data_IF_084065117570
#
_entry.id   IF_084065117570
#
_cell.length_a   1.000
_cell.length_b   1.000
_cell.length_c   1.000
_cell.angle_alpha   90.00
_cell.angle_beta   90.00
_cell.angle_gamma   90.00
#
_symmetry.space_group_name_H-M   'P 1'
#
loop_
_entity.id
_entity.type
_entity.pdbx_description
1 polymer ?
#
# COMPACT_ATOMS: atom_id res chain seq x y z
N UNK A 1 -22.64 -24.50 23.87
CA UNK A 1 -22.88 -23.05 23.99
C UNK A 1 -21.61 -22.39 23.85
N UNK A 2 -21.37 -21.62 22.93
CA UNK A 2 -19.81 -21.06 22.49
C UNK A 2 -20.17 -20.46 23.34
N UNK A 3 -19.35 -20.18 24.87
CA UNK A 3 -18.90 -19.12 25.66
C UNK A 3 -18.17 -18.00 25.26
N UNK A 4 -18.73 -17.14 25.45
CA UNK A 4 -18.19 -15.47 25.46
C UNK A 4 -16.66 -15.25 25.10
N UNK A 5 -16.10 -15.60 23.94
CA UNK A 5 -14.85 -15.31 23.36
C UNK A 5 -15.16 -14.26 22.58
N UNK A 6 -14.74 -13.02 23.14
CA UNK A 6 -14.59 -11.49 22.72
C UNK A 6 -14.25 -11.41 21.42
N UNK A 7 -14.99 -11.14 20.55
CA UNK A 7 -14.95 -11.60 19.17
C UNK A 7 -14.46 -9.99 18.78
N UNK A 8 -13.21 -10.45 19.05
CA UNK A 8 -12.13 -8.45 18.37
C UNK A 8 -12.02 -8.67 16.79
N UNK A 9 -12.29 -7.27 16.13
CA UNK A 9 -12.02 -6.82 15.36
C UNK A 9 -10.74 -6.00 14.90
N UNK A 10 -10.25 -6.78 14.08
CA UNK A 10 -8.79 -6.58 13.78
C UNK A 10 -8.73 -6.07 12.02
N UNK A 11 -7.91 -4.23 12.08
CA UNK A 11 -7.93 -3.95 10.88
C UNK A 11 -6.45 -3.46 10.64
N UNK A 12 -5.78 -3.50 9.48
CA UNK A 12 -4.62 -3.75 9.24
C UNK A 12 -4.15 -2.58 8.05
N UNK A 13 -3.13 -1.40 7.54
CA UNK A 13 -2.50 -0.79 7.26
C UNK A 13 -1.28 -0.71 7.12
N UNK A 14 -0.11 -0.83 6.52
CA UNK A 14 1.08 -0.38 6.38
C UNK A 14 1.56 0.88 6.23
N UNK A 15 2.68 1.10 7.14
CA UNK A 15 3.09 2.75 7.10
C UNK A 15 4.31 2.40 5.92
N UNK A 16 5.17 1.58 6.06
CA UNK A 16 6.53 1.56 4.94
C UNK A 16 5.62 1.83 3.94
N UNK A 17 7.08 2.31 2.97
CA UNK A 17 6.95 2.83 1.44
C UNK A 17 8.00 2.01 1.13
N UNK A 18 7.66 1.36 -0.33
CA UNK A 18 8.78 1.01 -1.61
C UNK A 18 9.81 2.24 -1.30
N UNK A 19 10.82 1.74 -0.94
CA UNK A 19 12.24 2.59 -1.17
C UNK A 19 13.60 1.79 -1.32
N UNK A 20 14.51 1.87 -0.92
CA UNK A 20 16.31 1.97 -1.26
C UNK A 20 16.56 1.64 -0.28
N UNK A 21 17.82 0.84 -0.04
CA UNK A 21 19.03 0.63 0.60
C UNK A 21 20.58 0.96 0.20
N UNK A 22 21.59 1.62 0.99
CA UNK A 22 22.59 1.61 0.21
C UNK A 22 23.67 0.51 0.65
N UNK A 23 23.93 0.19 -0.57
CA UNK A 23 24.42 -1.71 -0.79
C UNK A 23 26.25 -1.18 -0.78
N UNK A 24 26.33 0.35 -1.11
CA UNK A 24 28.01 0.45 -1.61
C UNK A 24 28.11 1.67 -2.19
N UNK A 25 29.31 2.74 -1.26
CA UNK A 25 29.47 3.58 -1.53
C UNK A 25 31.00 3.07 -2.56
N UNK A 26 31.08 4.04 -4.10
CA UNK A 26 32.35 4.06 -4.75
C UNK A 26 33.35 5.08 -4.38
N UNK A 27 34.49 5.04 -5.08
CA UNK A 27 35.64 5.58 -5.08
C UNK A 27 35.61 6.99 -5.39
N UNK A 28 34.44 7.30 -6.24
CA UNK A 28 33.70 9.33 -6.43
C UNK A 28 33.20 9.47 -5.64
N UNK A 29 32.28 8.56 -4.68
CA UNK A 29 31.26 8.97 -4.28
C UNK A 29 29.62 9.11 -4.17
N UNK A 30 29.37 7.97 -5.56
CA UNK A 30 28.55 8.15 -5.72
C UNK A 30 27.89 6.51 -4.76
N UNK A 31 26.71 6.25 -5.18
CA UNK A 31 26.24 5.44 -3.93
C UNK A 31 25.51 4.07 -5.14
N UNK A 32 25.52 2.56 -4.83
CA UNK A 32 24.65 1.81 -5.08
C UNK A 32 23.93 1.24 -3.93
N UNK A 33 22.35 0.90 -4.71
CA UNK A 33 21.29 0.81 -3.86
C UNK A 33 20.96 -0.64 -4.19
N UNK A 34 20.12 -0.74 -3.16
CA UNK A 34 19.05 -2.33 -3.03
C UNK A 34 17.73 -1.85 -3.48
N UNK A 35 16.34 -2.17 -4.16
CA UNK A 35 15.47 -1.99 -3.81
C UNK A 35 14.64 -2.58 -2.33
N UNK A 36 13.90 -1.69 -1.73
CA UNK A 36 13.01 -2.45 -0.48
C UNK A 36 11.69 -1.97 -1.40
N UNK A 37 10.94 -2.85 -1.61
CA UNK A 37 9.63 -2.95 -2.18
C UNK A 37 9.82 -3.52 -4.02
N UNK A 38 8.67 -3.40 -4.76
CA UNK A 38 8.36 -3.55 -6.38
C UNK A 38 8.83 -2.48 -7.08
N UNK A 39 10.07 -2.35 -7.69
CA UNK A 39 9.76 -1.46 -8.75
C UNK A 39 9.62 -1.61 -10.36
N UNK A 40 9.35 -0.39 -11.12
CA UNK A 40 9.41 -0.55 -12.09
C UNK A 40 10.49 0.26 -12.72
N UNK A 41 12.13 -0.11 -13.20
CA UNK A 41 13.00 0.34 -13.51
C UNK A 41 13.23 2.08 -14.22
N UNK A 42 12.02 1.87 -14.83
CA UNK A 42 12.25 2.58 -16.22
C UNK A 42 11.56 4.24 -15.03
N UNK A 43 10.91 3.71 -14.06
CA UNK A 43 10.53 4.58 -13.06
C UNK A 43 11.44 5.39 -12.36
N UNK A 44 13.12 4.60 -12.43
CA UNK A 44 13.57 5.91 -11.57
C UNK A 44 14.75 6.38 -11.93
N UNK A 45 14.33 6.85 -13.57
CA UNK A 45 14.90 7.87 -14.43
C UNK A 45 14.83 9.42 -13.64
N UNK A 46 15.89 10.27 -13.66
CA UNK A 46 15.24 11.40 -12.93
C UNK A 46 14.97 11.68 -11.71
N UNK A 47 14.74 11.01 -10.90
CA UNK A 47 14.01 11.06 -9.47
C UNK A 47 15.09 12.07 -9.12
N UNK A 48 14.75 12.34 -7.67
CA UNK A 48 15.49 12.82 -6.47
C UNK A 48 15.30 11.64 -5.07
N UNK A 49 15.94 12.14 -4.10
CA UNK A 49 15.96 11.04 -3.31
C UNK A 49 16.50 11.72 -1.94
N UNK A 50 16.09 11.14 -0.97
CA UNK A 50 16.65 11.55 0.70
C UNK A 50 17.05 10.34 0.51
N UNK A 51 18.57 10.27 1.13
CA UNK A 51 19.60 9.04 1.92
C UNK A 51 19.47 9.93 3.72
N UNK A 52 18.56 8.68 4.01
CA UNK A 52 18.77 9.13 5.69
C UNK A 52 20.11 8.62 6.42
N UNK A 53 21.39 9.54 6.16
CA UNK A 53 22.48 8.83 7.06
C UNK A 53 22.52 9.83 8.41
N UNK A 54 23.40 9.99 9.00
CA UNK A 54 23.53 11.14 10.17
C UNK A 54 23.06 12.06 10.00
N UNK A 55 22.52 12.97 8.62
CA UNK A 55 21.62 13.86 8.19
C UNK A 55 21.25 13.26 6.84
N UNK A 56 20.10 13.64 6.86
CA UNK A 56 19.28 13.37 5.62
C UNK A 56 20.46 14.07 4.49
N UNK A 57 19.99 13.78 3.14
CA UNK A 57 20.98 14.20 1.88
C UNK A 57 20.23 14.20 0.75
N UNK A 58 20.13 15.07 -0.10
CA UNK A 58 19.46 14.67 -1.20
C UNK A 58 20.24 14.54 -2.02
N UNK A 59 20.08 13.00 -2.56
CA UNK A 59 20.72 12.65 -3.87
C UNK A 59 20.09 13.01 -5.14
N UNK A 60 20.52 12.57 -6.43
CA UNK A 60 19.75 12.16 -7.26
C UNK A 60 20.24 10.81 -8.25
N UNK A 61 18.96 10.38 -8.54
CA UNK A 61 19.12 9.38 -9.41
C UNK A 61 19.98 9.56 -10.87
N UNK A 62 20.81 8.45 -11.27
CA UNK A 62 21.55 8.72 -12.50
C UNK A 62 21.88 7.21 -13.11
N UNK A 63 21.93 7.43 -14.72
CA UNK A 63 21.84 6.47 -15.24
C UNK A 63 23.30 6.89 -16.46
N UNK A 64 23.95 5.78 -17.64
CA UNK A 64 24.26 5.95 -18.59
C UNK A 64 23.37 7.25 -19.71
N UNK A 65 24.49 8.12 -19.44
CA UNK A 65 23.78 9.44 -20.34
C UNK A 65 23.42 8.82 -21.77
N UNK A 66 22.07 8.84 -22.33
CA UNK A 66 21.92 8.17 -24.12
C UNK A 66 22.65 8.51 -24.92
N UNK A 67 23.55 9.88 -24.80
CA UNK A 67 24.25 9.76 -26.02
C UNK A 67 26.04 9.38 -25.88
N UNK A 68 25.82 8.85 -25.03
CA UNK A 68 27.16 7.64 -25.30
C UNK A 68 26.68 6.53 -24.88
N UNK A 69 25.26 6.11 -25.18
CA UNK A 69 24.56 4.68 -25.74
C UNK A 69 25.44 3.70 -26.47
N UNK A 70 25.02 2.90 -26.69
CA UNK A 70 25.19 1.79 -27.96
C UNK A 70 24.22 1.89 -28.83
N UNK A 71 23.39 1.72 -29.92
CA UNK A 71 21.99 1.37 -30.81
C UNK A 71 21.34 0.11 -29.56
N UNK A 72 22.40 -0.85 -29.39
CA UNK A 72 21.65 -1.66 -29.00
C UNK A 72 21.49 -1.81 -26.78
N UNK A 73 21.93 -0.65 -26.64
CA UNK A 73 21.79 0.03 -24.84
C UNK A 73 20.34 0.77 -24.92
N UNK A 74 20.26 1.34 -26.17
CA UNK A 74 18.59 2.42 -26.41
C UNK A 74 17.60 1.62 -26.31
N UNK A 75 17.51 0.87 -26.43
CA UNK A 75 16.70 -0.44 -26.79
C UNK A 75 16.63 -1.26 -25.98
N UNK A 76 16.99 -1.06 -24.88
CA UNK A 76 16.94 -2.37 -23.79
C UNK A 76 16.74 -1.69 -22.25
N UNK A 77 15.54 -2.13 -21.45
CA UNK A 77 14.78 -1.67 -20.25
C UNK A 77 15.72 -2.03 -19.39
N UNK A 78 16.35 -0.43 -18.70
CA UNK A 78 17.09 -0.53 -17.82
C UNK A 78 16.91 -1.51 -16.25
N UNK A 79 18.32 -1.89 -15.83
CA UNK A 79 17.92 -2.79 -14.79
C UNK A 79 18.50 -2.16 -13.72
N UNK A 80 17.86 -2.27 -12.12
CA UNK A 80 18.03 -1.29 -11.35
C UNK A 80 19.59 -1.09 -11.02
N UNK A 81 20.59 -2.06 -11.60
CA UNK A 81 21.67 -2.28 -11.37
C UNK A 81 22.44 -1.00 -12.24
N UNK A 82 21.95 -0.38 -13.09
CA UNK A 82 22.66 0.58 -13.78
C UNK A 82 22.70 1.87 -13.34
N UNK A 83 21.89 2.36 -12.19
CA UNK A 83 21.53 2.88 -11.74
C UNK A 83 22.05 3.31 -10.40
N UNK A 84 22.65 4.41 -10.17
CA UNK A 84 23.48 5.09 -9.07
C UNK A 84 22.69 6.33 -8.72
N UNK A 85 23.43 6.72 -7.63
CA UNK A 85 22.82 7.96 -6.75
C UNK A 85 23.56 8.84 -6.46
N UNK A 86 23.90 10.14 -7.07
CA UNK A 86 25.03 11.36 -6.72
C UNK A 86 24.26 12.09 -5.83
N UNK A 87 25.44 12.34 -4.73
CA UNK A 87 25.16 13.23 -3.61
C UNK A 87 26.08 14.42 -4.10
N UNK A 88 26.48 14.95 -5.47
CA UNK A 88 27.57 16.18 -5.39
C UNK A 88 28.29 16.02 -4.67
N UNK A 89 29.10 15.43 -3.72
CA UNK A 89 30.31 15.01 -2.78
C UNK A 89 31.02 14.06 -3.06
N UNK A 90 32.37 14.43 -2.59
CA UNK A 90 33.44 13.31 -2.95
C UNK A 90 33.21 12.37 -1.69
N UNK A 91 34.03 11.27 -1.76
CA UNK A 91 34.02 10.07 -1.16
C UNK A 91 33.85 10.55 0.32
N UNK A 92 35.21 10.86 0.33
CA UNK A 92 35.87 11.66 1.67
C UNK A 92 34.56 12.33 2.70
N UNK A 93 33.96 13.08 1.89
CA UNK A 93 32.29 14.01 2.48
C UNK A 93 31.45 12.45 2.98
N UNK A 94 30.91 11.86 1.71
CA UNK A 94 30.39 11.15 2.13
C UNK A 94 30.52 10.38 3.08
N UNK A 95 31.15 9.81 3.17
CA UNK A 95 31.64 8.52 4.34
C UNK A 95 31.96 9.27 5.77
N UNK A 96 31.90 10.54 5.70
CA UNK A 96 31.02 11.17 6.88
C UNK A 96 29.90 10.92 7.61
N UNK A 97 28.94 10.79 6.96
CA UNK A 97 27.52 11.18 6.69
C UNK A 97 26.68 10.08 6.59
N UNK A 98 26.87 9.57 5.49
CA UNK A 98 26.25 8.02 4.94
C UNK A 98 27.42 6.56 4.62
N UNK A 99 26.41 5.70 5.35
CA UNK A 99 27.09 4.31 5.26
C UNK A 99 26.44 3.14 4.14
N UNK A 100 26.68 2.28 4.49
CA UNK A 100 26.24 1.24 4.02
C UNK A 100 24.97 0.24 4.70
N UNK A 101 23.88 0.05 4.64
CA UNK A 101 22.61 -0.01 4.86
C UNK A 101 21.75 0.92 5.56
N UNK A 102 22.01 2.24 5.17
CA UNK A 102 21.40 3.76 5.46
C UNK A 102 19.99 3.68 4.19
N UNK A 103 18.83 3.82 5.11
CA UNK A 103 17.33 4.17 3.87
C UNK A 103 17.75 5.31 3.06
N UNK A 104 16.73 4.40 1.99
CA UNK A 104 17.01 5.99 0.77
C UNK A 104 15.18 6.07 1.23
N UNK A 105 14.56 7.01 0.60
CA UNK A 105 13.01 7.35 0.08
C UNK A 105 13.13 8.37 -0.93
N UNK A 106 12.36 8.54 -1.98
CA UNK A 106 12.36 9.35 -2.86
C UNK A 106 11.52 10.52 -2.50
N UNK A 107 12.04 11.92 -3.30
CA UNK A 107 11.61 12.96 -2.74
C UNK A 107 10.30 13.21 -3.50
N UNK A 108 9.00 13.66 -3.01
CA UNK A 108 8.03 14.21 -3.48
C UNK A 108 6.92 14.82 -2.72
N UNK A 109 6.72 15.63 -3.12
CA UNK A 109 5.39 16.62 -2.40
C UNK A 109 4.19 15.92 -2.04
N UNK A 110 3.12 16.30 -1.77
CA UNK A 110 1.62 16.07 -1.81
C UNK A 110 1.25 17.29 -2.77
N UNK A 111 0.78 17.34 -3.58
CA UNK A 111 -0.12 18.61 -4.37
C UNK A 111 -1.65 18.20 -4.43
N UNK A 112 -2.67 18.76 -4.61
CA UNK A 112 -3.94 18.72 -5.13
C UNK A 112 -3.98 19.02 -6.62
N UNK A 113 -4.87 18.00 -6.93
CA UNK A 113 -5.26 17.89 -8.67
C UNK A 113 -6.70 17.69 -8.59
N UNK A 114 -7.64 18.81 -8.98
CA UNK A 114 -8.90 19.01 -9.20
C UNK A 114 -9.47 17.93 -8.10
N UNK A 115 -10.06 17.19 -8.42
CA UNK A 115 -11.02 16.34 -6.96
C UNK A 115 -10.01 15.46 -6.72
N UNK A 116 -8.67 15.20 -7.26
CA UNK A 116 -7.28 13.66 -6.63
C UNK A 116 -6.55 14.83 -5.78
N UNK A 117 -5.84 14.07 -5.35
CA UNK A 117 -4.81 14.15 -4.10
C UNK A 117 -3.20 13.47 -5.09
N UNK A 118 -2.08 14.11 -5.45
CA UNK A 118 -0.93 13.09 -5.76
C UNK A 118 0.01 13.05 -5.02
N UNK A 119 1.01 12.38 -4.58
CA UNK A 119 2.03 12.32 -3.84
C UNK A 119 2.42 11.09 -3.85
N UNK A 120 4.29 10.80 -3.77
CA UNK A 120 4.66 9.48 -3.40
C UNK A 120 3.71 8.92 -2.07
N UNK A 121 3.84 7.61 -1.96
CA UNK A 121 3.95 6.70 -0.76
C UNK A 121 2.05 7.36 -0.52
N UNK A 122 1.20 7.28 -1.37
CA UNK A 122 -0.07 7.65 -0.95
C UNK A 122 -0.34 5.52 -0.70
N UNK A 123 0.12 4.75 -1.49
CA UNK A 123 1.03 3.41 -0.78
C UNK A 123 1.95 3.52 -0.06
N UNK A 124 1.30 3.51 1.47
CA UNK A 124 -0.32 3.19 1.81
C UNK A 124 -0.53 4.21 2.96
N UNK A 125 0.28 5.46 2.82
CA UNK A 125 -0.49 6.71 3.97
C UNK A 125 -1.24 6.90 3.87
N UNK A 126 -2.16 6.48 2.38
CA UNK A 126 -3.68 6.96 2.76
C UNK A 126 -4.60 6.18 3.40
N UNK A 127 -4.38 5.31 4.13
CA UNK A 127 -5.40 3.97 4.72
C UNK A 127 -4.88 4.44 6.17
N UNK A 128 -3.59 4.86 6.04
CA UNK A 128 -3.07 5.32 7.99
C UNK A 128 -4.28 6.31 8.15
N UNK A 129 -4.61 7.18 7.01
CA UNK A 129 -5.14 8.27 7.21
C UNK A 129 -6.81 8.27 7.34
N UNK A 130 -7.05 7.33 6.44
CA UNK A 130 -8.71 6.52 6.58
C UNK A 130 -9.02 6.05 7.86
N UNK A 131 -7.82 5.32 8.50
CA UNK A 131 -7.75 4.47 9.54
C UNK A 131 -7.97 5.39 10.73
N UNK A 132 -7.24 6.04 10.62
CA UNK A 132 -6.81 7.44 11.80
C UNK A 132 -8.75 7.88 11.77
N UNK A 133 -8.98 8.53 10.63
CA UNK A 133 -10.35 8.96 10.68
C UNK A 133 -11.61 8.43 11.03
N UNK A 134 -11.57 7.14 10.62
CA UNK A 134 -12.68 6.16 10.79
C UNK A 134 -12.94 6.07 12.44
N UNK A 135 -11.35 6.35 13.31
CA UNK A 135 -11.74 6.05 14.69
C UNK A 135 -12.03 7.00 15.34
N UNK A 136 -11.89 8.02 14.63
CA UNK A 136 -12.31 9.40 15.26
C UNK A 136 -13.56 9.77 15.31
N UNK A 137 -14.43 8.75 14.65
CA UNK A 137 -16.22 8.86 13.76
C UNK A 137 -16.23 7.82 14.39
N UNK A 138 -15.84 6.93 14.57
CA UNK A 138 -15.93 5.69 15.25
C UNK A 138 -17.16 5.78 16.62
N UNK A 139 -18.44 5.51 16.63
CA UNK A 139 -18.97 5.58 18.00
C UNK A 139 -19.54 4.10 18.07
N UNK A 140 -19.65 3.00 19.35
CA UNK A 140 -20.37 1.99 19.86
C UNK A 140 -20.15 0.80 18.52
N UNK A 141 -19.05 0.59 18.28
CA UNK A 141 -18.62 -0.79 17.48
C UNK A 141 -19.34 -1.59 18.41
N UNK A 142 -19.30 -2.96 17.45
CA UNK A 142 -20.37 -3.84 18.22
C UNK A 142 -19.05 -4.73 18.46
N UNK A 143 -18.11 -4.92 18.41
CA UNK A 143 -16.77 -5.29 19.28
C UNK A 143 -15.82 -4.73 19.58
N UNK A 144 -15.03 -5.21 20.47
CA UNK A 144 -13.69 -4.65 20.57
C UNK A 144 -12.68 -4.53 19.20
N UNK A 145 -12.24 -3.24 18.83
CA UNK A 145 -11.82 -3.16 17.63
C UNK A 145 -10.53 -2.46 17.76
N UNK A 146 -9.25 -3.15 16.94
CA UNK A 146 -7.89 -2.96 17.36
C UNK A 146 -7.53 -2.40 15.92
N UNK A 147 -6.91 -1.06 16.08
CA UNK A 147 -6.33 -0.49 14.98
C UNK A 147 -5.15 -0.98 14.89
N UNK A 148 -4.28 -1.09 13.78
CA UNK A 148 -3.23 -1.37 13.89
C UNK A 148 -2.23 -0.83 12.63
N UNK A 149 -1.13 -0.33 12.92
CA UNK A 149 -0.31 0.01 12.00
C UNK A 149 0.97 -0.77 12.02
N UNK A 150 0.79 -1.26 10.35
CA UNK A 150 2.10 -2.47 10.61
C UNK A 150 3.43 -1.76 9.66
N UNK A 151 4.38 -2.46 9.74
CA UNK A 151 5.53 -1.96 8.78
C UNK A 151 6.12 -3.49 7.72
N UNK A 152 7.09 -3.23 6.87
CA UNK A 152 7.47 -3.97 6.32
C UNK A 152 6.09 -4.97 5.63
N UNK A 153 5.53 -4.25 5.04
CA UNK A 153 4.07 -4.84 4.05
C UNK A 153 5.01 -5.54 2.72
N UNK A 154 5.61 -4.27 2.19
CA UNK A 154 5.93 -3.87 0.67
C UNK A 154 7.75 -5.28 0.28
N UNK A 155 7.92 -5.60 1.31
CA UNK A 155 9.12 -6.63 1.60
C UNK A 155 8.74 -8.10 2.17
N UNK A 156 7.05 -8.35 1.89
CA UNK A 156 6.83 -9.88 2.11
C UNK A 156 5.29 -9.43 3.35
N UNK A 157 5.01 -8.59 3.68
CA UNK A 157 3.21 -8.40 4.62
C UNK A 157 3.87 -9.01 5.84
N UNK A 158 5.08 -8.99 6.42
CA UNK A 158 5.85 -9.46 7.47
C UNK A 158 5.15 -8.52 9.16
N UNK A 159 5.07 -7.43 9.04
CA UNK A 159 4.11 -6.77 10.10
C UNK A 159 2.73 -7.39 10.35
N UNK A 160 2.18 -7.98 9.33
CA UNK A 160 0.90 -8.61 9.37
C UNK A 160 0.92 -9.96 10.39
N UNK A 161 1.97 -10.48 9.41
CA UNK A 161 1.52 -11.85 10.34
C UNK A 161 2.26 -11.86 11.82
N UNK A 162 3.26 -10.61 12.33
CA UNK A 162 3.49 -11.02 13.74
C UNK A 162 1.99 -10.36 14.53
N UNK A 163 1.40 -9.60 13.87
CA UNK A 163 0.69 -8.74 14.97
C UNK A 163 -0.77 -9.77 15.06
N UNK A 164 -1.16 -10.40 13.73
CA UNK A 164 -2.08 -11.26 13.66
C UNK A 164 -2.29 -12.29 15.17
N UNK A 165 -0.80 -13.31 14.96
CA UNK A 165 -0.78 -14.16 16.21
C UNK A 165 -1.00 -13.42 17.75
N UNK A 166 -0.15 -12.47 17.45
CA UNK A 166 -0.63 -11.76 19.14
C UNK A 166 -2.22 -11.59 19.51
N UNK A 167 -2.90 -10.94 18.55
CA UNK A 167 -4.41 -10.38 18.30
C UNK A 167 -5.35 -11.83 18.72
N UNK A 168 -5.23 -12.82 17.25
CA UNK A 168 -6.11 -13.56 16.82
C UNK A 168 -7.46 -13.11 16.65
N UNK A 169 -7.59 -12.52 15.78
CA UNK A 169 -8.76 -12.09 15.81
C UNK A 169 -9.93 -12.65 15.03
N UNK A 170 -11.23 -12.35 15.38
CA UNK A 170 -12.34 -13.44 14.76
C UNK A 170 -12.88 -12.88 13.30
N UNK A 171 -12.60 -11.33 13.12
CA UNK A 171 -13.01 -10.71 12.42
C UNK A 171 -11.52 -10.01 11.88
N UNK A 172 -11.48 -9.69 10.37
CA UNK A 172 -10.75 -8.57 10.07
C UNK A 172 -10.72 -7.87 8.72
N UNK A 173 -10.34 -6.78 8.64
CA UNK A 173 -10.14 -6.18 7.40
C UNK A 173 -8.86 -5.21 7.21
N UNK A 174 -9.03 -5.80 5.86
CA UNK A 174 -7.29 -5.43 5.16
C UNK A 174 -7.77 -3.78 4.63
N UNK A 175 -6.58 -3.03 5.24
CA UNK A 175 -6.78 -1.46 3.96
C UNK A 175 -5.83 -1.11 3.57
N UNK A 176 -6.28 -1.25 1.88
CA UNK A 176 -4.23 -0.80 1.07
C UNK A 176 -4.96 -0.18 0.19
N UNK A 177 -4.21 0.05 -0.86
CA UNK A 177 -4.34 0.95 -2.12
C UNK A 177 -4.50 -0.51 -3.02
N UNK A 178 -5.09 -0.11 -4.57
CA UNK A 178 -5.13 -0.77 -5.63
C UNK A 178 -5.06 -0.40 -7.01
N UNK A 179 -4.70 -1.19 -7.97
CA UNK A 179 -4.04 -0.57 -9.49
C UNK A 179 -5.83 0.20 -9.80
N UNK A 180 -5.70 1.47 -10.10
CA UNK A 180 -6.71 1.99 -11.00
C UNK A 180 -5.85 2.46 -12.32
N UNK A 181 -6.74 1.22 -12.82
CA UNK A 181 -6.20 1.06 -14.86
C UNK A 181 -7.42 1.60 -15.50
N UNK A 182 -7.63 2.90 -15.25
CA UNK A 182 -8.83 3.43 -16.44
C UNK A 182 -7.93 5.07 -16.69
N UNK A 183 -7.02 4.56 -17.48
CA UNK A 183 -6.09 5.26 -18.21
C UNK A 183 -6.03 5.09 -19.51
N UNK A 184 -6.08 6.49 -20.19
CA UNK A 184 -5.64 6.10 -22.41
C UNK A 184 -5.19 4.52 -22.53
N UNK A 185 -5.92 3.76 -23.40
CA UNK A 185 -5.54 2.74 -23.92
C UNK A 185 -5.91 1.31 -22.88
N UNK A 186 -6.69 1.97 -22.03
CA UNK A 186 -7.05 0.49 -20.94
C UNK A 186 -8.13 -0.15 -21.97
N UNK A 187 -8.09 -1.55 -22.05
CA UNK A 187 -9.75 -1.65 -22.06
C UNK A 187 -10.56 -1.89 -21.32
N UNK A 188 -12.07 -2.33 -21.43
CA UNK A 188 -12.25 -2.18 -19.74
C UNK A 188 -12.42 -3.23 -19.69
N UNK A 189 -12.47 -4.77 -19.55
CA UNK A 189 -12.09 -6.34 -18.87
C UNK A 189 -10.62 -5.80 -18.67
N UNK A 190 -9.64 -5.03 -18.55
CA UNK A 190 -8.50 -5.11 -18.07
C UNK A 190 -8.67 -3.76 -16.32
N UNK A 191 -9.43 -2.70 -16.38
CA UNK A 191 -9.98 -2.03 -15.06
C UNK A 191 -10.17 -2.74 -14.30
N UNK A 192 -9.20 -2.85 -13.43
CA UNK A 192 -9.26 -3.64 -12.05
C UNK A 192 -10.09 -2.68 -11.24
N UNK A 193 -9.89 -1.24 -11.34
CA UNK A 193 -10.58 -0.40 -10.38
C UNK A 193 -10.84 1.09 -11.28
N UNK A 194 -11.29 2.19 -10.61
CA UNK A 194 -11.13 3.11 -11.50
C UNK A 194 -11.45 5.00 -10.50
N UNK A 195 -11.00 5.54 -10.55
CA UNK A 195 -10.82 6.59 -10.07
C UNK A 195 -12.44 7.27 -9.56
N UNK A 196 -13.23 7.83 -8.66
CA UNK A 196 -14.00 8.50 -8.13
C UNK A 196 -15.09 7.84 -8.38
N UNK A 197 -15.26 6.34 -8.53
CA UNK A 197 -16.30 5.46 -8.41
C UNK A 197 -16.40 4.87 -7.33
N UNK A 198 -15.85 4.73 -6.29
CA UNK A 198 -15.74 4.66 -5.06
C UNK A 198 -14.97 3.69 -3.53
N UNK A 199 -15.08 2.83 -2.74
CA UNK A 199 -13.86 2.35 -2.25
C UNK A 199 -13.97 0.72 -3.09
N UNK A 200 -13.00 0.27 -3.65
CA UNK A 200 -13.08 -0.96 -3.61
C UNK A 200 -13.28 -1.85 -3.06
N UNK A 201 -14.19 -2.41 -2.84
CA UNK A 201 -14.54 -4.17 -1.79
C UNK A 201 -13.89 -5.17 -2.84
N UNK A 202 -12.42 -5.92 -2.19
CA UNK A 202 -11.65 -6.67 -2.72
C UNK A 202 -12.38 -8.26 -2.74
N UNK A 203 -12.61 -9.21 -3.73
CA UNK A 203 -12.79 -10.02 -3.89
C UNK A 203 -11.43 -11.23 -3.90
N UNK A 204 -10.37 -10.49 -4.51
CA UNK A 204 -9.10 -11.33 -4.09
C UNK A 204 -8.23 -10.42 -4.67
N UNK A 205 -6.77 -11.10 -4.34
CA UNK A 205 -5.54 -10.89 -5.12
C UNK A 205 -4.63 -11.64 -5.16
N UNK A 206 -3.37 -11.32 -5.62
CA UNK A 206 -2.32 -12.42 -5.77
C UNK A 206 -1.90 -12.78 -4.47
N UNK A 207 -2.14 -12.98 -3.22
CA UNK A 207 -1.92 -13.20 -1.73
C UNK A 207 -3.15 -14.41 -1.17
N UNK A 208 -4.58 -14.01 -1.15
CA UNK A 208 -5.86 -13.51 -0.76
C UNK A 208 -7.03 -13.88 -1.92
N UNK A 209 -7.41 -14.81 -1.36
CA UNK A 209 -9.37 -14.79 -1.58
C UNK A 209 -9.95 -14.33 0.06
N UNK A 210 -10.91 -13.25 -0.40
CA UNK A 210 -11.77 -12.46 1.08
C UNK A 210 -12.71 -14.00 0.95
N UNK A 211 -13.11 -13.59 2.14
CA UNK A 211 -14.08 -14.83 2.93
C UNK A 211 -15.33 -14.11 1.82
N UNK A 212 -16.41 -15.12 1.42
CA UNK A 212 -17.51 -14.46 0.64
C UNK A 212 -18.49 -13.85 1.64
N UNK A 213 -18.62 -14.02 2.50
CA UNK A 213 -19.56 -13.60 3.78
C UNK A 213 -19.41 -11.80 4.24
N UNK A 214 -17.66 -11.76 4.34
CA UNK A 214 -16.99 -10.71 4.47
C UNK A 214 -17.22 -9.40 3.41
N UNK A 215 -16.98 -10.42 2.04
CA UNK A 215 -17.31 -9.40 0.57
C UNK A 215 -18.69 -9.24 0.45
N UNK A 216 -19.84 -10.02 0.99
CA UNK A 216 -21.21 -9.67 0.74
C UNK A 216 -21.38 -9.05 1.77
N UNK A 217 -21.24 -8.97 3.19
CA UNK A 217 -21.59 -7.95 4.36
C UNK A 217 -20.98 -6.70 3.66
N UNK A 218 -19.91 -6.33 3.44
CA UNK A 218 -19.31 -5.24 2.93
C UNK A 218 -20.10 -4.29 1.98
N UNK A 219 -20.45 -5.37 1.09
CA UNK A 219 -21.12 -4.49 -0.30
C UNK A 219 -22.95 -4.53 0.20
N UNK A 220 -23.73 -5.30 1.00
CA UNK A 220 -24.92 -4.79 1.55
C UNK A 220 -24.89 -3.74 2.48
N UNK A 221 -23.83 -3.58 3.16
CA UNK A 221 -23.59 -1.95 4.25
C UNK A 221 -22.77 -0.84 3.61
N UNK A 222 -22.65 -1.06 2.05
CA UNK A 222 -22.43 0.03 1.32
C UNK A 222 -24.01 0.54 0.65
N UNK A 223 -24.35 -0.65 0.13
CA UNK A 223 -25.81 -0.02 -0.12
C UNK A 223 -26.88 0.07 0.67
N UNK A 224 -26.99 -0.06 1.67
CA UNK A 224 -27.89 -0.07 2.78
C UNK A 224 -27.12 1.62 2.97
N UNK A 225 -26.70 1.93 3.07
CA UNK A 225 -25.81 3.50 3.31
C UNK A 225 -25.47 4.21 2.09
N UNK A 226 -25.75 4.08 0.96
CA UNK A 226 -25.71 4.46 -0.35
C UNK A 226 -24.24 4.95 -0.13
N UNK A 227 -23.15 4.49 -0.47
CA UNK A 227 -22.08 4.36 -0.63
C UNK A 227 -21.26 4.04 -1.82
N UNK A 228 -21.02 4.73 -2.62
CA UNK A 228 -20.17 4.44 -3.69
C UNK A 228 -18.99 3.13 -3.62
N UNK A 229 -19.39 2.41 -4.34
CA UNK A 229 -18.66 0.53 -4.00
C UNK A 229 -18.69 0.32 -5.13
N UNK A 230 -16.90 -0.19 -5.66
CA UNK A 230 -16.94 -1.54 -7.04
C UNK A 230 -16.00 -2.42 -6.47
N UNK A 231 -16.02 -3.37 -7.37
CA UNK A 231 -15.52 -4.99 -7.02
C UNK A 231 -13.81 -4.82 -7.00
N UNK A 232 -13.07 -5.47 -6.53
CA UNK A 232 -11.68 -5.37 -6.80
C UNK A 232 -11.18 -6.97 -7.23
N UNK A 233 -10.68 -7.11 -8.55
CA UNK A 233 -10.19 -8.72 -8.70
C UNK A 233 -8.72 -8.00 -9.13
N UNK A 234 -8.04 -8.40 -8.74
CA UNK A 234 -6.44 -8.16 -8.91
C UNK A 234 -5.81 -9.65 -8.60
N UNK A 235 -5.17 -9.94 -10.35
CA UNK A 235 -4.04 -11.08 -10.36
C UNK A 235 -3.20 -11.38 -9.43
N UNK A 236 -2.76 -9.76 -9.12
CA UNK A 236 -1.40 -10.20 -8.85
C UNK A 236 -1.16 -9.27 -7.65
N UNK A 237 0.43 -8.91 -6.94
CA UNK A 237 0.50 -8.61 -5.52
C UNK A 237 -0.13 -9.54 -4.44
N UNK A 238 0.03 -8.49 -2.89
CA UNK A 238 -0.65 -9.25 -1.98
C UNK A 238 -0.75 -8.21 -1.22
N UNK A 239 -1.89 -8.32 -0.08
CA UNK A 239 -1.81 -7.05 1.40
C UNK A 239 -1.59 -7.74 2.46
N UNK A 240 -2.04 -6.94 3.29
CA UNK A 240 -2.03 -7.73 4.80
C UNK A 240 -3.04 -8.42 5.39
N UNK A 241 -4.18 -8.53 4.11
CA UNK A 241 -5.52 -9.44 4.55
C UNK A 241 -5.68 -10.78 4.28
N UNK A 242 -4.42 -10.88 3.79
CA UNK A 242 -3.82 -12.73 3.57
C UNK A 242 -2.98 -13.34 4.66
N UNK A 243 -2.54 -12.02 5.62
CA UNK A 243 -1.91 -12.93 6.77
C UNK A 243 -2.96 -12.58 8.14
N UNK A 244 -3.78 -11.56 8.15
CA UNK A 244 -4.62 -11.75 8.72
C UNK A 244 -6.01 -12.91 8.36
N UNK A 245 -6.33 -13.48 7.45
CA UNK A 245 -6.79 -14.61 7.21
C UNK A 245 -6.26 -16.10 7.80
N UNK A 246 -5.00 -15.94 7.48
CA UNK A 246 -4.25 -17.40 7.94
C UNK A 246 -3.04 -17.01 8.85
N UNK A 247 -2.96 -16.03 9.83
CA UNK A 247 -2.37 -16.64 10.52
C UNK A 247 -2.89 -16.52 12.38
N UNK A 248 -4.20 -16.32 12.13
CA UNK A 248 -4.95 -16.83 13.26
C UNK A 248 -5.39 -18.05 13.45
N UNK A 249 -5.50 -18.71 14.28
CA UNK A 249 -5.94 -20.23 14.77
C UNK A 249 -7.12 -20.50 14.81
N UNK A 250 -7.34 -21.76 13.40
CA UNK A 250 -8.69 -21.21 12.78
C UNK A 250 -9.26 -20.78 11.44
N UNK A 251 -7.88 -19.90 11.40
CA UNK A 251 -8.52 -18.70 10.42
C UNK A 251 -9.13 -17.36 11.03
N UNK A 252 -9.53 -16.45 10.43
CA UNK A 252 -10.01 -15.43 10.29
C UNK A 252 -11.27 -15.12 9.06
N UNK A 253 -12.57 -14.44 9.16
CA UNK A 253 -13.71 -14.51 8.48
C UNK A 253 -13.09 -12.47 8.17
N UNK A 254 -12.32 -12.48 7.30
CA UNK A 254 -11.54 -11.36 6.48
C UNK A 254 -12.05 -10.85 5.42
N UNK A 255 -12.11 -9.54 5.10
CA UNK A 255 -12.26 -9.26 3.63
C UNK A 255 -11.44 -8.03 3.69
N UNK A 256 -11.15 -7.05 2.30
CA UNK A 256 -10.59 -5.95 2.51
C UNK A 256 -11.09 -4.59 1.63
N UNK A 257 -10.99 -3.17 2.30
CA UNK A 257 -11.02 -2.08 1.55
C UNK A 257 -10.11 -1.49 0.87
N UNK A 258 -10.21 -1.19 -0.39
CA UNK A 258 -8.83 -1.13 -1.45
C UNK A 258 -9.18 0.55 -1.96
N UNK A 259 -8.55 1.46 -2.02
CA UNK A 259 -8.68 2.52 -2.45
C UNK A 259 -7.67 2.56 -4.07
N UNK A 260 -8.99 2.93 -5.21
CA UNK A 260 -8.17 3.07 -6.12
C UNK A 260 -7.13 3.99 -6.12
N UNK A 261 -5.95 3.59 -6.89
CA UNK A 261 -4.63 4.59 -6.47
C UNK A 261 -3.94 4.29 -8.74
N UNK A 262 -4.45 5.51 -8.87
CA UNK A 262 -3.12 5.52 -10.32
C UNK A 262 -1.52 6.28 -10.24
N UNK A 263 -0.96 5.25 -10.61
CA UNK A 263 0.43 4.89 -10.97
C UNK A 263 1.38 4.57 -9.46
N UNK A 264 0.81 3.73 -8.97
CA UNK A 264 1.01 2.99 -7.72
C UNK A 264 2.51 2.77 -8.00
N UNK A 265 3.24 2.48 -6.58
CA UNK A 265 4.51 2.57 -6.39
C UNK A 265 5.29 3.23 -7.51
N UNK A 266 5.03 4.45 -7.90
CA UNK A 266 5.66 5.89 -8.26
C UNK A 266 5.46 7.18 -7.41
N UNK A 267 6.35 8.21 -7.65
CA UNK A 267 6.43 9.34 -7.01
C UNK A 267 5.04 10.16 -7.36
N UNK A 268 4.22 9.50 -8.16
CA UNK A 268 3.21 10.55 -8.22
C UNK A 268 1.79 9.77 -8.53
N UNK A 269 2.14 8.85 -7.21
CA UNK A 269 0.60 7.89 -6.77
C UNK A 269 -0.69 9.11 -7.09
N UNK A 270 -1.88 8.79 -7.49
CA UNK A 270 -2.94 9.91 -7.19
C UNK A 270 -4.14 8.80 -6.67
N UNK A 271 -5.20 9.27 -6.13
CA UNK A 271 -6.66 9.19 -5.13
C UNK A 271 -7.59 9.91 -5.74
N UNK A 272 -8.51 9.68 -5.40
CA UNK A 272 -9.66 10.72 -5.79
C UNK A 272 -10.40 10.94 -4.12
N UNK A 273 -10.35 11.90 -3.77
CA UNK A 273 -11.08 12.27 -2.61
C UNK A 273 -12.18 11.85 -2.12
N UNK A 274 -13.36 11.77 -3.00
CA UNK A 274 -14.22 10.39 -2.70
C UNK A 274 -14.29 9.41 -2.68
N UNK A 275 -13.32 8.51 -3.23
CA UNK A 275 -12.80 7.62 -2.67
C UNK A 275 -12.83 6.60 -1.37
N UNK A 276 -11.54 7.99 -1.05
CA UNK A 276 -11.37 8.18 0.23
C UNK A 276 -12.25 8.50 1.29
N UNK A 277 -13.41 9.37 0.94
CA UNK A 277 -14.61 9.38 1.96
C UNK A 277 -15.43 8.27 2.11
N UNK A 278 -15.74 7.56 0.59
CA UNK A 278 -16.63 6.88 0.88
C UNK A 278 -15.92 5.59 1.64
N UNK A 279 -14.56 5.58 1.28
CA UNK A 279 -14.38 4.38 2.07
C UNK A 279 -13.89 4.34 3.58
N UNK A 280 -13.48 5.65 3.85
CA UNK A 280 -13.83 5.97 5.95
C UNK A 280 -15.43 5.86 5.96
N UNK A 281 -16.28 6.15 5.15
CA UNK A 281 -17.67 5.83 5.91
C UNK A 281 -18.31 4.14 5.51
N UNK A 282 -17.76 3.87 4.63
CA UNK A 282 -18.52 2.46 4.76
C UNK A 282 -17.29 1.41 5.34
N UNK A 283 -16.17 1.32 6.36
CA UNK A 283 -15.59 1.08 7.13
C UNK A 283 -16.43 1.21 8.76
N UNK A 284 -16.66 2.68 8.70
CA UNK A 284 -17.25 2.96 10.16
C UNK A 284 -18.74 1.93 10.26
N UNK A 285 -19.28 1.89 8.69
CA UNK A 285 -20.51 1.47 8.85
C UNK A 285 -20.42 -0.53 9.02
N UNK A 286 -19.60 -0.77 8.57
CA UNK A 286 -19.57 -2.61 8.77
C UNK A 286 -18.67 -2.60 10.23
N UNK A 287 -17.78 -1.78 10.77
CA UNK A 287 -17.81 -1.76 12.31
C UNK A 287 -18.68 -2.06 13.02
N UNK A 288 -19.81 -1.04 13.13
CA UNK A 288 -21.08 -0.81 14.03
C UNK A 288 -21.82 -2.27 13.74
N UNK A 289 -22.32 -2.19 12.36
CA UNK A 289 -23.63 -3.27 11.59
C UNK A 289 -22.80 -4.84 12.29
N UNK A 290 -21.65 -5.00 12.80
CA UNK A 290 -20.31 -6.27 12.30
C UNK A 290 -21.67 -7.75 13.21
N UNK A 291 -22.16 -7.50 14.38
CA UNK A 291 -22.84 -8.09 14.82
C UNK A 291 -24.17 -8.65 14.58
N UNK A 292 -24.85 -8.02 13.27
CA UNK A 292 -25.83 -7.74 13.22
C UNK A 292 -26.09 -8.36 11.60
N UNK A 293 -24.89 -9.11 11.24
CA UNK A 293 -25.33 -9.93 9.98
C UNK A 293 -25.15 -11.48 10.23
N UNK A 294 -25.84 -12.73 9.80
CA UNK A 294 -25.52 -13.92 9.55
C UNK A 294 -24.38 -14.14 9.15
N UNK A 295 -23.53 -14.84 9.74
CA UNK A 295 -22.61 -15.13 9.49
C UNK A 295 -21.97 -16.54 9.05
N UNK A 296 -23.14 -17.64 9.06
CA UNK A 296 -23.35 -18.41 8.50
C UNK A 296 -23.10 -19.26 7.61
N UNK A 297 -22.65 -19.87 6.90
CA UNK A 297 -22.61 -20.61 5.52
C UNK A 297 -24.26 -20.80 5.27
N UNK A 298 -24.52 -19.89 3.84
CA UNK A 298 -25.63 -20.54 3.49
C UNK A 298 -25.30 -22.25 2.54
N UNK A 299 -25.92 -23.08 3.43
CA UNK A 299 -26.22 -24.23 2.70
C UNK A 299 -27.11 -24.49 1.81
#
# INVERSE_FOLDING_TARGET
PCSSAASDVYKRQHMDEIGFIVTHIDNNGFLKFHTLGGFDPKTLTSQRVIVHGRKDVIGVMGSKPIHVMSPEEKNKVPKITDYYIDLGMPKKEVDKIITVGNPITRERGLIEMGNCVNCKSLDNRIAVFILIETIKKLTNPAFDTYAVFTVQEEVGIRGAQVATQKIKPYFGFGLDTTIAYDVPGAAEHEKITSLGNGVAVKILDGSTICDSRMVNFMQKTADKNKINWQHEILTAGGTDTANIQRMTPGGSIAGAFSIPTRHIHQVIEMVHKKDVSDCIDLMQHCLIDLDSYNWNFKI
#
